data_IF_368722065707
#
_entry.id   IF_368722065707
#
_cell.length_a   1.000
_cell.length_b   1.000
_cell.length_c   1.000
_cell.angle_alpha   90.00
_cell.angle_beta   90.00
_cell.angle_gamma   90.00
#
_symmetry.space_group_name_H-M   'P 1'
#
loop_
_entity.id
_entity.type
_entity.pdbx_description
1 polymer ?
#
# COMPACT_ATOMS: atom_id res chain seq x y z
N UNK A 1 -0.78 -44.35 15.58
CA UNK A 1 0.47 -43.36 15.86
C UNK A 1 0.88 -42.99 14.58
N UNK A 2 1.93 -44.13 14.50
CA UNK A 2 3.03 -44.02 13.11
C UNK A 2 2.18 -43.63 11.78
N UNK A 3 0.85 -44.74 11.76
CA UNK A 3 0.04 -44.71 10.81
C UNK A 3 -0.81 -43.38 10.36
N UNK A 4 -1.58 -42.95 11.50
CA UNK A 4 -2.18 -42.02 11.31
C UNK A 4 -1.40 -40.40 11.25
N UNK A 5 0.12 -40.25 11.56
CA UNK A 5 0.79 -39.38 11.47
C UNK A 5 1.17 -39.33 9.79
N UNK A 6 1.70 -40.46 9.35
CA UNK A 6 1.87 -40.70 7.78
C UNK A 6 0.62 -40.28 6.77
N UNK A 7 -0.60 -41.01 7.49
CA UNK A 7 -2.13 -40.27 6.16
C UNK A 7 -1.69 -38.60 6.28
N UNK A 8 -1.80 -37.98 7.92
CA UNK A 8 -2.24 -36.53 7.55
C UNK A 8 -0.99 -36.02 7.15
N UNK A 9 0.31 -36.47 6.77
CA UNK A 9 1.29 -35.73 5.83
C UNK A 9 1.23 -36.02 4.32
N UNK A 10 0.37 -37.02 4.65
CA UNK A 10 0.50 -37.26 3.01
C UNK A 10 -1.29 -36.49 3.01
N UNK A 11 -1.95 -36.23 3.21
CA UNK A 11 -3.21 -35.21 3.24
C UNK A 11 -2.40 -33.60 2.93
N UNK A 12 -1.87 -32.93 3.67
CA UNK A 12 -1.28 -31.94 3.74
C UNK A 12 -0.47 -31.23 2.62
N UNK A 13 0.66 -32.43 2.00
CA UNK A 13 0.88 -32.63 0.64
C UNK A 13 0.30 -32.12 -0.30
N UNK A 14 -0.99 -33.35 -0.56
CA UNK A 14 -1.84 -33.01 -1.45
C UNK A 14 -2.52 -31.62 -1.44
N UNK A 15 -3.18 -31.02 -0.20
CA UNK A 15 -3.52 -29.83 0.32
C UNK A 15 -2.32 -28.65 -0.48
N UNK A 16 -1.62 -28.88 -0.25
CA UNK A 16 -0.19 -27.61 -0.27
C UNK A 16 0.00 -27.92 -1.89
N UNK A 17 -0.16 -28.54 -2.73
CA UNK A 17 0.29 -28.96 -4.19
C UNK A 17 -1.37 -28.06 -4.48
N UNK A 18 -2.46 -28.19 -3.98
CA UNK A 18 -3.96 -27.93 -4.62
C UNK A 18 -3.42 -26.09 -4.84
N UNK A 19 -3.26 -25.86 -3.33
CA UNK A 19 -3.21 -24.49 -3.31
C UNK A 19 -2.11 -23.62 -3.40
N UNK A 20 -0.76 -23.89 -3.89
CA UNK A 20 0.11 -23.57 -4.90
C UNK A 20 -0.19 -23.90 -6.09
N UNK A 21 -0.96 -24.84 -6.78
CA UNK A 21 -1.65 -24.68 -8.11
C UNK A 21 -2.47 -23.62 -8.17
N UNK A 22 -3.48 -23.01 -7.46
CA UNK A 22 -4.50 -22.47 -7.29
C UNK A 22 -3.93 -21.03 -7.36
N UNK A 23 -2.77 -20.49 -6.81
CA UNK A 23 -1.62 -19.56 -6.29
C UNK A 23 -1.01 -19.18 -7.89
N UNK A 24 -0.48 -20.00 -8.73
CA UNK A 24 0.34 -19.79 -9.88
C UNK A 24 -0.82 -19.48 -10.57
N UNK A 25 -2.04 -20.04 -10.89
CA UNK A 25 -3.16 -19.83 -11.98
C UNK A 25 -3.75 -18.28 -11.27
N UNK A 26 -4.15 -18.18 -10.10
CA UNK A 26 -4.39 -16.73 -9.66
C UNK A 26 -3.75 -15.72 -9.97
N UNK A 27 -2.30 -15.61 -9.75
CA UNK A 27 -1.27 -14.95 -9.75
C UNK A 27 -0.99 -14.76 -11.80
N UNK A 28 -1.17 -15.51 -12.46
CA UNK A 28 -0.83 -15.81 -14.14
C UNK A 28 0.72 -16.10 -14.10
N UNK A 29 0.81 -16.94 -13.07
CA UNK A 29 2.79 -17.62 -12.57
C UNK A 29 2.38 -18.62 -14.11
N UNK A 30 0.98 -19.14 -14.20
CA UNK A 30 0.98 -20.32 -14.79
C UNK A 30 -0.75 -19.99 -16.33
N UNK A 31 -0.25 -19.73 -17.13
CA UNK A 31 -1.13 -19.18 -17.91
C UNK A 31 -1.30 -20.65 -19.38
N UNK A 32 -2.83 -20.51 -19.66
CA UNK A 32 -3.19 -21.62 -21.02
C UNK A 32 -2.94 -20.15 -22.08
N UNK A 33 -1.57 -20.18 -23.12
CA UNK A 33 -1.14 -19.33 -23.78
C UNK A 33 -2.03 -19.71 -25.32
N UNK A 34 -2.91 -21.16 -25.78
CA UNK A 34 -3.57 -21.02 -26.85
C UNK A 34 -4.92 -21.07 -25.99
N UNK A 35 -5.85 -20.03 -24.84
CA UNK A 35 -7.36 -19.56 -25.11
C UNK A 35 -7.11 -18.75 -24.15
N UNK A 36 -6.86 -17.56 -24.17
CA UNK A 36 -7.12 -16.33 -23.41
C UNK A 36 -8.46 -16.23 -23.34
N UNK A 37 -9.73 -16.42 -23.03
CA UNK A 37 -11.37 -16.63 -22.39
C UNK A 37 -11.03 -17.50 -21.18
N UNK A 38 -10.75 -18.70 -21.52
CA UNK A 38 -10.33 -19.85 -21.01
C UNK A 38 -9.71 -19.83 -19.76
N UNK A 39 -8.42 -18.90 -19.91
CA UNK A 39 -7.14 -18.46 -18.89
C UNK A 39 -7.81 -17.51 -18.30
N UNK A 40 -8.65 -16.49 -18.67
CA UNK A 40 -9.49 -15.41 -17.58
C UNK A 40 -10.30 -16.21 -16.92
N UNK A 41 -11.24 -17.18 -17.22
CA UNK A 41 -12.25 -18.01 -16.64
C UNK A 41 -11.43 -18.62 -15.18
N UNK A 42 -10.12 -19.14 -16.16
CA UNK A 42 -9.48 -20.67 -14.90
C UNK A 42 -8.77 -19.40 -13.78
N UNK A 43 -8.17 -17.92 -14.41
CA UNK A 43 -7.80 -17.32 -13.17
C UNK A 43 -8.69 -16.72 -12.36
N UNK A 44 -9.94 -16.29 -12.66
CA UNK A 44 -11.21 -15.87 -11.83
C UNK A 44 -11.51 -17.18 -10.76
N UNK A 45 -11.61 -18.34 -11.30
CA UNK A 45 -11.84 -19.16 -10.14
C UNK A 45 -10.83 -19.87 -9.24
N UNK A 46 -9.42 -19.73 -9.71
CA UNK A 46 -8.68 -19.89 -9.07
C UNK A 46 -8.43 -18.74 -7.79
N UNK A 47 -8.46 -17.42 -8.06
CA UNK A 47 -9.23 -16.63 -6.88
C UNK A 47 -9.76 -16.78 -5.96
N UNK A 48 -10.79 -16.95 -6.11
CA UNK A 48 -12.02 -17.64 -5.74
C UNK A 48 -11.76 -18.68 -4.60
N UNK A 49 -10.82 -19.71 -5.21
CA UNK A 49 -11.13 -20.98 -4.53
C UNK A 49 -9.93 -20.47 -3.54
N UNK A 50 -8.27 -19.43 -3.96
CA UNK A 50 -7.41 -19.12 -3.04
C UNK A 50 -8.33 -18.40 -1.88
N UNK A 51 -9.24 -18.12 -1.74
CA UNK A 51 -9.93 -16.98 -0.95
C UNK A 51 -10.79 -17.89 0.12
N UNK A 52 -11.40 -18.96 -0.76
CA UNK A 52 -12.25 -19.90 0.13
C UNK A 52 -11.21 -20.62 0.95
N UNK A 53 -9.94 -20.88 0.39
CA UNK A 53 -9.03 -21.94 1.27
C UNK A 53 -8.36 -20.88 2.14
N UNK A 54 -7.95 -19.95 2.07
CA UNK A 54 -8.01 -18.63 2.86
C UNK A 54 -8.94 -18.21 3.94
N UNK A 55 -9.99 -18.82 3.93
CA UNK A 55 -11.46 -18.47 4.94
C UNK A 55 -11.46 -19.93 5.93
N UNK A 56 -10.66 -21.17 6.34
CA UNK A 56 -10.46 -21.76 7.17
C UNK A 56 -9.61 -21.74 8.20
N UNK A 57 -9.24 -21.84 9.23
CA UNK A 57 -8.33 -21.65 10.55
C UNK A 57 -7.39 -22.14 10.11
N UNK A 58 -7.85 -23.40 10.58
CA UNK A 58 -6.25 -24.00 11.30
C UNK A 58 -5.04 -24.63 10.49
N UNK A 59 -5.88 -25.29 9.92
CA UNK A 59 -4.82 -26.15 8.51
C UNK A 59 -4.27 -24.77 7.37
N UNK A 60 -4.91 -24.28 7.17
CA UNK A 60 -4.35 -23.55 6.41
C UNK A 60 -3.20 -22.20 7.19
N UNK A 61 -3.12 -21.88 8.06
CA UNK A 61 -2.49 -21.63 9.02
C UNK A 61 -1.35 -22.34 8.73
N UNK A 62 -1.40 -23.81 8.75
CA UNK A 62 -0.09 -24.37 8.70
C UNK A 62 0.54 -24.53 7.27
N UNK A 63 -0.04 -24.29 6.13
CA UNK A 63 0.18 -24.24 4.90
C UNK A 63 0.80 -23.05 4.74
N UNK A 64 0.26 -21.96 4.81
CA UNK A 64 0.44 -20.41 4.19
C UNK A 64 1.97 -19.80 5.40
N UNK A 65 2.62 -21.14 5.89
CA UNK A 65 4.17 -20.66 6.80
C UNK A 65 4.92 -21.26 6.11
N UNK A 66 4.64 -22.30 5.49
CA UNK A 66 5.15 -23.21 4.41
C UNK A 66 6.18 -22.26 3.49
N UNK A 67 7.63 -22.47 3.03
CA UNK A 67 8.21 -21.56 2.26
C UNK A 67 8.19 -21.85 1.03
N UNK A 68 7.82 -23.03 0.58
CA UNK A 68 7.65 -22.89 -0.68
C UNK A 68 5.94 -22.22 -1.27
N UNK A 69 4.85 -22.22 -0.64
CA UNK A 69 3.51 -21.48 -0.50
C UNK A 69 4.69 -20.00 -0.50
N UNK A 70 5.05 -19.44 0.34
CA UNK A 70 5.89 -18.25 0.16
C UNK A 70 6.61 -17.58 -1.22
N UNK A 71 6.99 -18.49 -1.69
CA UNK A 71 8.22 -18.26 -2.43
C UNK A 71 6.69 -18.60 -3.95
N UNK A 72 6.24 -19.01 -4.19
CA UNK A 72 5.33 -18.73 -4.75
C UNK A 72 4.76 -17.76 -4.99
N UNK A 73 4.07 -17.41 -3.64
CA UNK A 73 3.31 -16.00 -3.31
C UNK A 73 4.45 -15.02 -4.12
N UNK A 74 5.59 -14.75 -3.68
CA UNK A 74 6.71 -13.78 -3.77
C UNK A 74 6.72 -13.74 -5.52
N UNK A 75 7.11 -14.73 -5.83
CA UNK A 75 7.31 -14.99 -7.47
C UNK A 75 5.85 -14.00 -8.25
N UNK A 76 5.20 -14.35 -7.72
CA UNK A 76 3.33 -13.87 -8.49
C UNK A 76 3.35 -12.19 -7.93
N UNK A 77 3.70 -11.96 -6.82
CA UNK A 77 3.80 -10.04 -6.65
C UNK A 77 5.07 -9.56 -7.62
N UNK A 78 6.03 -10.31 -7.84
CA UNK A 78 7.03 -10.18 -8.75
C UNK A 78 6.68 -9.86 -10.18
N UNK A 79 5.92 -10.59 -10.52
CA UNK A 79 5.09 -11.25 -11.86
C UNK A 79 4.57 -9.99 -12.09
N UNK A 80 3.28 -9.94 -11.27
CA UNK A 80 1.91 -9.56 -11.29
C UNK A 80 2.39 -7.41 -11.76
N UNK A 81 3.34 -7.47 -10.26
CA UNK A 81 3.84 -5.69 -10.69
C UNK A 81 4.76 -5.69 -11.80
N UNK A 82 5.76 -6.94 -12.02
CA UNK A 82 6.40 -6.86 -13.42
C UNK A 82 5.71 -6.57 -14.40
N UNK A 83 4.15 -7.10 -14.61
CA UNK A 83 3.38 -6.89 -16.23
C UNK A 83 3.08 -5.55 -16.06
N UNK A 84 2.19 -4.93 -14.91
CA UNK A 84 1.69 -3.68 -14.51
C UNK A 84 2.75 -2.50 -15.17
N UNK A 85 4.21 -2.62 -15.30
CA UNK A 85 5.12 -2.09 -16.06
C UNK A 85 5.27 -2.64 -17.51
N UNK A 86 5.60 -3.49 -17.80
CA UNK A 86 5.09 -3.98 -18.95
C UNK A 86 4.34 -3.47 -20.19
N UNK A 87 2.64 -3.60 -19.68
CA UNK A 87 1.48 -3.13 -20.52
C UNK A 87 1.29 -1.71 -21.17
N UNK A 88 2.42 -1.26 -21.58
CA UNK A 88 2.43 -0.15 -22.36
C UNK A 88 1.89 -0.37 -23.86
N UNK A 89 0.60 -0.13 -24.68
CA UNK A 89 -0.46 0.86 -24.08
C UNK A 89 -2.26 0.03 -23.87
N UNK A 90 -2.26 -1.29 -24.03
CA UNK A 90 -3.51 -1.54 -23.73
C UNK A 90 -4.02 -1.68 -22.69
N UNK A 91 -4.76 -0.31 -22.50
CA UNK A 91 -5.49 -0.06 -21.67
C UNK A 91 -5.99 -0.90 -20.72
N UNK A 92 -6.47 -2.04 -20.83
CA UNK A 92 -7.38 -3.15 -20.78
C UNK A 92 -7.19 -3.94 -20.17
N UNK A 93 -5.77 -4.24 -20.41
CA UNK A 93 -4.76 -5.34 -19.67
C UNK A 93 -4.26 -4.31 -18.43
N UNK A 94 -4.12 -3.03 -18.29
CA UNK A 94 -3.38 -2.50 -17.06
C UNK A 94 -4.30 -2.87 -16.27
N UNK A 95 -5.72 -2.45 -16.73
CA UNK A 95 -6.88 -2.11 -15.59
C UNK A 95 -6.97 -3.90 -14.76
N UNK A 96 -7.05 -4.63 -15.67
CA UNK A 96 -6.86 -6.18 -15.10
C UNK A 96 -6.18 -6.26 -14.30
N UNK A 97 -4.77 -6.03 -14.73
CA UNK A 97 -3.48 -6.00 -13.82
C UNK A 97 -3.66 -5.34 -12.48
N UNK A 98 -4.44 -4.41 -12.30
CA UNK A 98 -4.49 -3.63 -11.40
C UNK A 98 -5.58 -4.01 -10.47
N UNK A 99 -6.58 -4.40 -11.10
CA UNK A 99 -8.12 -5.43 -10.62
C UNK A 99 -6.68 -7.04 -9.32
N UNK A 100 -5.87 -7.53 -10.21
CA UNK A 100 -5.31 -8.34 -9.55
C UNK A 100 -4.19 -7.99 -8.22
N UNK A 101 -4.06 -6.76 -8.55
CA UNK A 101 -3.03 -6.30 -7.31
C UNK A 101 -3.91 -5.55 -6.24
N UNK A 102 -5.39 -5.35 -6.35
CA UNK A 102 -5.97 -5.40 -5.22
C UNK A 102 -6.61 -6.89 -4.81
N UNK A 103 -6.46 -7.76 -5.60
CA UNK A 103 -7.15 -8.84 -5.14
C UNK A 103 -5.85 -9.57 -4.51
N UNK A 104 -4.97 -9.02 -4.04
CA UNK A 104 -3.23 -9.47 -3.84
C UNK A 104 -3.30 -8.32 -2.25
N UNK A 105 -4.22 -7.03 -2.51
CA UNK A 105 -4.18 -6.67 -1.18
C UNK A 105 -5.10 -7.21 0.16
N UNK A 106 -6.06 -8.07 -0.89
CA UNK A 106 -7.12 -8.71 -0.25
C UNK A 106 -6.58 -9.93 0.62
N UNK A 107 -5.36 -10.75 -0.30
CA UNK A 107 -4.89 -12.20 0.37
C UNK A 107 -4.29 -12.01 1.06
N UNK A 108 -2.94 -11.33 0.90
CA UNK A 108 -1.58 -10.77 1.15
C UNK A 108 -2.02 -10.93 2.82
N UNK A 109 -2.53 -9.97 3.30
CA UNK A 109 -2.76 -10.01 5.18
C UNK A 109 -2.92 -10.97 5.89
N UNK A 110 -3.71 -12.38 5.56
CA UNK A 110 -3.94 -13.28 5.50
C UNK A 110 -2.58 -14.37 5.43
N UNK A 111 -1.94 -14.60 4.60
CA UNK A 111 -0.55 -14.83 4.64
C UNK A 111 0.30 -14.35 5.53
N UNK A 112 0.42 -13.59 5.67
CA UNK A 112 1.61 -12.30 6.42
C UNK A 112 2.58 -11.94 5.24
N UNK A 113 2.09 -11.70 4.23
CA UNK A 113 2.86 -11.35 2.90
C UNK A 113 2.71 -10.08 2.13
N UNK A 114 2.04 -9.18 2.47
CA UNK A 114 2.06 -8.08 2.89
C UNK A 114 2.81 -6.79 2.35
N UNK A 115 3.85 -7.21 3.34
CA UNK A 115 5.22 -6.68 3.53
C UNK A 115 6.13 -6.65 2.26
N UNK A 116 6.13 -7.83 1.19
CA UNK A 116 6.78 -8.11 0.12
C UNK A 116 5.44 -7.29 -0.91
N UNK A 117 4.21 -7.01 -1.06
CA UNK A 117 3.83 -6.33 -1.99
C UNK A 117 4.28 -4.82 -1.57
N UNK A 118 4.60 -4.47 -0.58
CA UNK A 118 4.50 -2.75 -0.10
C UNK A 118 6.15 -2.62 -0.51
N UNK A 119 7.00 -3.31 -0.18
CA UNK A 119 8.61 -3.13 -0.81
C UNK A 119 8.68 -3.14 -1.95
N UNK A 120 8.56 -4.01 -3.10
CA UNK A 120 8.11 -3.71 -4.48
C UNK A 120 7.23 -2.85 -4.98
N UNK A 121 6.06 -2.71 -4.33
CA UNK A 121 5.17 -1.16 -5.04
C UNK A 121 6.03 0.36 -4.61
N UNK A 122 6.47 0.24 -3.26
CA UNK A 122 7.58 1.15 -2.72
C UNK A 122 8.72 1.69 -3.41
N UNK A 123 9.46 0.58 -4.19
CA UNK A 123 10.51 0.29 -5.37
C UNK A 123 10.54 0.98 -6.34
N UNK A 124 9.11 0.55 -7.22
CA UNK A 124 8.53 0.59 -8.44
C UNK A 124 7.76 2.08 -8.06
N UNK A 125 7.20 2.28 -7.27
CA UNK A 125 6.27 3.89 -7.40
C UNK A 125 6.43 4.37 -8.19
N UNK A 126 8.11 5.03 -8.47
CA UNK A 126 8.20 6.58 -9.84
C UNK A 126 7.68 6.04 -11.05
N UNK A 127 8.41 4.48 -11.44
CA UNK A 127 8.10 3.86 -12.84
C UNK A 127 6.42 3.91 -13.24
N UNK A 128 5.78 3.75 -11.85
CA UNK A 128 4.18 2.89 -11.90
C UNK A 128 3.87 4.73 -12.56
N UNK A 129 4.14 5.66 -11.72
CA UNK A 129 3.93 6.78 -12.07
C UNK A 129 4.10 7.70 -13.60
N UNK A 130 5.16 7.33 -13.82
CA UNK A 130 5.88 7.61 -15.10
C UNK A 130 4.76 7.09 -15.92
N UNK A 131 4.08 6.04 -15.65
CA UNK A 131 3.65 4.72 -16.80
C UNK A 131 1.98 5.58 -16.78
N UNK A 132 1.55 5.70 -15.72
CA UNK A 132 0.26 6.53 -15.12
C UNK A 132 0.34 7.80 -15.95
N UNK A 133 1.09 8.91 -16.15
CA UNK A 133 0.43 9.71 -16.80
C UNK A 133 0.19 9.43 -18.25
N UNK A 134 0.31 8.54 -19.14
CA UNK A 134 -0.43 7.87 -20.16
C UNK A 134 -1.37 7.35 -20.47
N UNK A 135 -2.28 6.94 -18.71
CA UNK A 135 -3.28 6.24 -19.00
C UNK A 135 -4.62 7.05 -18.95
N UNK A 136 -5.99 6.42 -19.27
CA UNK A 136 -7.02 7.16 -19.18
C UNK A 136 -7.35 7.59 -17.52
N UNK A 137 -8.10 8.11 -17.32
CA UNK A 137 -9.21 7.89 -16.12
C UNK A 137 -9.25 6.80 -15.21
N UNK A 138 -9.95 6.18 -15.84
CA UNK A 138 -10.46 5.02 -15.40
C UNK A 138 -9.21 4.02 -14.31
N UNK A 139 -8.30 4.28 -15.67
CA UNK A 139 -6.59 3.30 -14.51
C UNK A 139 -6.13 3.88 -13.94
N UNK A 140 -6.01 5.24 -13.73
CA UNK A 140 -5.32 6.37 -12.95
C UNK A 140 -6.31 6.18 -11.17
N UNK A 141 -7.46 6.28 -11.40
CA UNK A 141 -8.40 6.35 -10.40
C UNK A 141 -7.87 4.68 -9.37
N UNK A 142 -8.61 3.40 -10.38
CA UNK A 142 -7.84 2.24 -9.95
C UNK A 142 -6.63 2.19 -9.16
N UNK A 143 -5.58 3.07 -9.81
CA UNK A 143 -4.58 2.78 -9.35
C UNK A 143 -4.07 3.42 -7.63
N UNK A 144 -5.13 4.34 -8.00
CA UNK A 144 -5.11 5.58 -6.72
C UNK A 144 -5.36 4.62 -5.22
N UNK A 145 -6.85 3.57 -6.03
CA UNK A 145 -7.40 2.59 -4.85
C UNK A 145 -6.79 2.07 -4.54
N UNK A 146 -5.90 1.18 -5.31
CA UNK A 146 -4.60 -0.10 -4.82
C UNK A 146 -3.79 0.98 -4.33
N UNK A 147 -3.56 1.95 -4.74
CA UNK A 147 -2.13 3.14 -3.81
C UNK A 147 -2.65 3.06 -2.91
N UNK A 148 -4.03 3.46 -2.06
CA UNK A 148 -4.64 3.19 -1.21
C UNK A 148 -4.51 2.16 -0.09
N UNK A 149 -4.40 1.06 -0.63
CA UNK A 149 -4.29 -0.09 0.02
C UNK A 149 -2.88 -0.44 0.70
N UNK A 150 -1.87 -0.28 0.00
CA UNK A 150 -0.39 -0.18 -0.09
C UNK A 150 -0.50 0.69 1.34
N UNK A 151 -0.42 2.07 1.24
CA UNK A 151 -0.59 3.64 2.25
C UNK A 151 -0.93 3.03 3.98
N UNK A 152 -2.51 2.30 3.56
CA UNK A 152 -3.32 2.13 4.56
C UNK A 152 -2.39 1.11 5.58
N UNK A 153 -2.00 -0.10 4.74
CA UNK A 153 -0.99 -1.10 5.42
C UNK A 153 0.26 -0.77 5.94
N UNK A 154 0.61 0.22 5.70
CA UNK A 154 2.55 1.34 6.19
C UNK A 154 1.66 1.80 7.19
N UNK A 155 0.32 2.77 6.90
CA UNK A 155 0.04 3.91 7.75
C UNK A 155 -0.57 3.27 9.31
N UNK A 156 -1.06 2.50 8.96
CA UNK A 156 -1.97 1.69 10.26
C UNK A 156 -0.89 0.45 10.97
N UNK A 157 0.86 0.12 10.16
CA UNK A 157 1.50 -0.18 10.57
C UNK A 157 1.09 -1.67 10.59
N UNK A 158 -0.20 -2.39 9.70
CA UNK A 158 0.33 -3.68 9.35
C UNK A 158 1.48 -4.01 8.77
N UNK A 159 2.16 -3.36 8.01
CA UNK A 159 3.73 -3.32 7.37
C UNK A 159 4.51 -2.27 7.73
N UNK A 160 5.77 -3.09 8.51
CA UNK A 160 6.66 -2.23 9.03
C UNK A 160 7.77 -1.94 8.17
N UNK A 161 7.82 -0.51 7.36
CA UNK A 161 9.34 -0.37 6.93
C UNK A 161 10.05 0.86 7.27
N UNK A 162 11.23 1.08 6.97
CA UNK A 162 11.48 1.95 6.95
C UNK A 162 11.30 3.39 6.97
N UNK A 163 11.65 4.65 7.89
CA UNK A 163 11.43 5.81 7.48
C UNK A 163 10.97 6.58 6.30
N UNK A 164 12.63 6.12 6.31
CA UNK A 164 13.15 6.83 4.71
C UNK A 164 11.95 6.25 3.55
N UNK A 165 11.90 4.93 3.27
CA UNK A 165 10.45 4.69 2.66
C UNK A 165 9.19 5.04 2.73
N UNK A 166 8.53 5.33 4.14
CA UNK A 166 7.30 5.72 4.56
C UNK A 166 7.30 7.33 3.78
N UNK A 167 8.65 7.93 4.37
CA UNK A 167 8.41 9.77 3.50
C UNK A 167 8.19 9.79 1.91
N UNK A 168 9.17 8.72 1.63
CA UNK A 168 9.14 8.33 0.25
C UNK A 168 8.06 8.22 -0.39
N UNK A 169 7.01 7.22 -0.04
CA UNK A 169 5.86 7.24 -0.65
C UNK A 169 4.86 8.27 -0.90
N UNK A 170 4.79 8.82 0.80
CA UNK A 170 4.01 10.40 0.38
C UNK A 170 4.50 11.20 -0.01
N UNK A 171 5.83 11.70 -0.85
CA UNK A 171 6.21 12.47 -1.65
C UNK A 171 6.15 12.52 -2.81
N UNK A 172 5.83 10.52 -3.35
CA UNK A 172 5.52 10.34 -4.73
C UNK A 172 4.04 10.39 -4.65
N UNK A 173 2.95 9.94 -3.95
CA UNK A 173 1.38 9.55 -4.21
C UNK A 173 0.89 10.80 -3.83
N UNK A 174 1.18 11.66 -2.91
CA UNK A 174 0.50 12.96 -2.54
C UNK A 174 0.14 13.97 -3.86
N UNK A 175 1.19 14.35 -4.65
CA UNK A 175 1.17 15.13 -5.70
C UNK A 175 -0.23 14.45 -6.50
N UNK A 176 0.14 13.10 -6.73
CA UNK A 176 -0.41 12.64 -7.58
C UNK A 176 -1.93 12.37 -7.59
N UNK A 177 -2.07 11.63 -6.03
CA UNK A 177 -3.18 11.80 -5.74
C UNK A 177 -4.57 13.03 -5.95
N UNK A 178 -3.72 13.78 -5.33
CA UNK A 178 -3.88 15.51 -5.41
C UNK A 178 -4.43 15.96 -7.12
N UNK A 179 -3.71 15.66 -7.79
CA UNK A 179 -4.06 15.76 -9.07
C UNK A 179 -4.84 15.56 -9.64
N UNK A 180 -4.90 14.34 -9.37
CA UNK A 180 -5.75 13.30 -10.36
C UNK A 180 -7.28 13.66 -9.58
N UNK A 181 -7.40 13.78 -8.20
CA UNK A 181 -8.98 14.18 -7.54
C UNK A 181 -9.20 15.77 -8.33
N UNK A 182 -8.01 16.25 -8.63
CA UNK A 182 -8.89 17.95 -9.13
C UNK A 182 -9.34 17.63 -10.58
N UNK A 183 -8.59 16.39 -11.24
CA UNK A 183 -8.54 16.44 -13.17
C UNK A 183 -9.83 15.53 -12.73
N UNK A 184 -10.70 14.89 -11.92
CA UNK A 184 -11.65 14.15 -12.05
C UNK A 184 -13.17 14.96 -11.74
N UNK A 185 -12.64 16.23 -10.73
CA UNK A 185 -13.96 16.72 -10.44
C UNK A 185 -13.82 17.88 -10.73
N UNK A 186 -13.06 18.28 -12.15
CA UNK A 186 -13.24 19.06 -13.32
C UNK A 186 -14.74 18.66 -14.32
N UNK A 187 -14.36 17.32 -14.54
CA UNK A 187 -15.23 16.42 -15.54
C UNK A 187 -16.48 16.28 -14.63
N UNK A 188 -16.52 16.80 -13.72
CA UNK A 188 -18.41 16.68 -12.67
C UNK A 188 -18.52 15.69 -12.75
N UNK A 189 -20.13 16.37 -12.68
CA UNK A 189 -21.31 15.31 -12.33
C UNK A 189 -21.92 14.41 -12.42
N UNK A 190 -21.20 14.15 -14.05
CA UNK A 190 -21.59 12.98 -14.82
C UNK A 190 -20.61 11.88 -15.63
N UNK A 191 -19.19 12.11 -14.95
CA UNK A 191 -17.76 11.21 -15.55
C UNK A 191 -18.16 9.80 -14.67
N UNK A 192 -18.06 8.39 -15.57
CA UNK A 192 -18.01 8.07 -14.89
C UNK A 192 -16.98 7.24 -13.88
N UNK A 193 -16.01 8.30 -14.21
CA UNK A 193 -14.94 8.04 -12.97
C UNK A 193 -14.91 9.34 -12.23
N UNK A 194 -14.71 8.57 -11.08
CA UNK A 194 -15.03 9.10 -9.72
C UNK A 194 -14.28 8.58 -9.00
N UNK A 195 -13.65 9.57 -7.77
CA UNK A 195 -13.08 8.91 -6.77
C UNK A 195 -14.60 9.78 -5.92
N UNK A 196 -14.75 9.00 -5.17
CA UNK A 196 -16.50 8.46 -4.16
C UNK A 196 -16.00 9.35 -3.06
N UNK A 197 -16.83 9.86 -1.93
CA UNK A 197 -16.81 10.01 -0.45
C UNK A 197 -15.87 9.33 -0.12
N UNK A 198 -16.02 7.80 -0.08
CA UNK A 198 -15.62 6.71 0.65
C UNK A 198 -14.45 6.41 0.00
N UNK A 199 -14.27 6.95 -0.95
CA UNK A 199 -12.45 6.50 -1.46
C UNK A 199 -11.77 8.03 -1.17
N UNK A 200 -12.28 8.89 -1.18
CA UNK A 200 -11.25 10.37 -0.59
C UNK A 200 -10.99 9.99 0.76
N UNK A 201 -12.21 9.35 2.01
CA UNK A 201 -12.02 9.41 2.94
C UNK A 201 -11.06 8.02 3.41
N UNK A 202 -11.06 7.10 2.64
CA UNK A 202 -10.03 6.60 3.16
C UNK A 202 -8.62 6.56 2.42
N UNK A 203 -8.25 7.23 1.72
CA UNK A 203 -7.23 8.05 1.35
C UNK A 203 -6.76 8.87 2.18
N UNK A 204 -7.07 9.71 2.63
CA UNK A 204 -7.17 10.53 3.70
C UNK A 204 -6.53 10.07 5.02
N UNK A 205 -7.38 8.99 5.56
CA UNK A 205 -7.25 8.17 6.92
C UNK A 205 -5.74 7.32 6.64
N UNK A 206 -5.82 7.18 5.57
CA UNK A 206 -4.57 6.07 5.24
C UNK A 206 -2.98 7.05 5.45
N UNK A 207 -3.14 8.45 4.57
CA UNK A 207 -2.15 9.62 4.40
C UNK A 207 -2.13 10.13 5.95
N UNK A 208 -2.80 10.85 6.76
CA UNK A 208 -2.89 10.99 8.06
C UNK A 208 -1.72 9.89 8.94
N UNK A 209 -2.85 9.04 8.85
CA UNK A 209 -1.96 7.51 10.29
C UNK A 209 -0.66 7.53 9.66
N UNK A 210 -0.10 7.67 8.29
CA UNK A 210 1.27 7.13 7.77
C UNK A 210 2.07 8.67 7.58
N UNK A 211 1.41 9.91 7.86
CA UNK A 211 2.47 10.99 8.17
C UNK A 211 2.63 11.31 9.33
N UNK A 212 1.77 10.60 10.65
CA UNK A 212 1.80 10.76 12.15
C UNK A 212 3.02 9.76 12.32
N UNK A 213 3.26 9.03 11.93
CA UNK A 213 3.99 7.86 11.77
C UNK A 213 5.60 8.46 11.43
N UNK A 214 5.67 9.02 10.73
CA UNK A 214 7.22 9.63 10.23
C UNK A 214 7.93 10.93 11.27
N UNK A 215 9.14 10.64 11.60
CA UNK A 215 10.14 12.11 12.15
C UNK A 215 9.53 12.68 11.89
N UNK A 216 10.24 14.02 13.18
CA UNK A 216 9.16 15.51 12.93
C UNK A 216 9.95 16.08 11.73
N UNK A 217 10.87 16.00 11.50
CA UNK A 217 11.49 16.49 10.23
C UNK A 217 11.05 16.37 9.01
N UNK A 218 10.65 15.04 8.46
CA UNK A 218 10.06 14.19 7.49
C UNK A 218 8.31 14.86 7.29
N UNK A 219 8.07 15.26 8.77
CA UNK A 219 6.11 15.47 8.51
C UNK A 219 6.36 16.72 7.88
N UNK A 220 7.53 17.64 8.32
CA UNK A 220 7.58 19.10 8.05
C UNK A 220 7.35 19.16 6.75
N UNK A 221 8.37 18.67 6.12
CA UNK A 221 8.03 18.28 4.54
C UNK A 221 7.09 18.13 4.31
N UNK A 222 6.51 16.86 4.32
CA UNK A 222 5.14 16.80 3.72
C UNK A 222 4.28 18.06 3.88
N UNK A 223 3.90 18.28 5.38
CA UNK A 223 2.78 19.33 5.31
C UNK A 223 3.57 20.86 4.61
N UNK A 224 4.77 21.08 4.34
CA UNK A 224 5.53 22.20 3.10
C UNK A 224 4.33 22.13 1.92
N UNK A 225 4.76 20.52 1.37
CA UNK A 225 4.52 20.23 -0.19
C UNK A 225 2.87 20.15 -0.14
N UNK A 226 1.96 19.77 0.86
CA UNK A 226 0.75 19.48 1.29
C UNK A 226 0.08 21.38 1.21
N UNK A 227 0.61 22.38 2.48
CA UNK A 227 0.26 23.83 1.92
C UNK A 227 0.45 24.32 0.91
N UNK A 228 1.48 23.93 0.25
CA UNK A 228 2.00 24.51 -1.10
C UNK A 228 0.91 24.49 -1.66
N UNK A 229 0.60 22.92 -2.09
CA UNK A 229 -0.65 22.87 -2.55
C UNK A 229 -2.19 23.41 -2.55
N UNK A 230 -2.23 23.45 -1.53
CA UNK A 230 -3.53 24.34 -1.35
C UNK A 230 -3.40 25.57 -1.36
N UNK A 231 -2.35 26.21 -1.60
CA UNK A 231 -2.18 27.83 -1.60
C UNK A 231 -1.93 28.09 -3.12
N UNK A 232 -1.44 27.15 -3.86
CA UNK A 232 -1.14 27.28 -5.59
C UNK A 232 -2.31 26.79 -6.06
N UNK A 233 -2.72 25.54 -5.70
CA UNK A 233 -3.58 25.07 -6.92
C UNK A 233 -4.86 25.34 -6.12
N UNK A 234 -5.47 25.67 -4.78
CA UNK A 234 -6.44 25.44 -3.89
C UNK A 234 -7.34 24.65 -3.96
N UNK A 235 -6.54 23.29 -3.73
CA UNK A 235 -6.97 22.22 -3.10
C UNK A 235 -6.30 21.34 -2.07
N UNK A 236 -7.37 21.66 -1.55
CA UNK A 236 -7.41 21.04 0.08
C UNK A 236 -7.03 19.68 0.33
N UNK A 237 -7.55 18.80 -0.84
CA UNK A 237 -7.37 16.97 -0.59
C UNK A 237 -5.51 16.51 -0.97
N UNK A 238 -5.56 15.32 -0.46
CA UNK A 238 -6.59 15.06 0.85
C UNK A 238 -5.79 15.82 1.87
N UNK A 239 -6.88 15.95 2.83
CA UNK A 239 -7.15 16.80 3.98
C UNK A 239 -6.03 16.31 4.92
N UNK A 240 -5.09 16.84 5.29
CA UNK A 240 -4.28 16.33 6.57
C UNK A 240 -4.08 17.31 7.53
N UNK A 241 -4.92 17.78 7.97
CA UNK A 241 -5.35 19.16 9.15
C UNK A 241 -4.96 18.62 10.45
N UNK A 242 -6.05 17.25 10.44
CA UNK A 242 -5.26 16.55 12.16
C UNK A 242 -4.38 16.28 12.22
N UNK A 243 -3.26 15.25 11.12
CA UNK A 243 -1.96 14.99 11.47
C UNK A 243 -1.14 16.43 11.62
N UNK A 244 -1.49 17.51 10.74
CA UNK A 244 -0.49 18.90 10.71
C UNK A 244 -0.91 19.48 12.69
N UNK A 245 -2.02 19.30 12.61
CA UNK A 245 -2.39 19.63 14.47
C UNK A 245 -1.61 19.34 15.15
N UNK A 246 -1.21 17.61 14.83
CA UNK A 246 -0.63 17.05 16.09
C UNK A 246 0.52 17.29 15.75
N UNK A 247 1.16 17.61 14.30
CA UNK A 247 2.70 18.01 14.63
C UNK A 247 3.14 19.31 15.24
N UNK A 248 1.77 20.75 15.22
CA UNK A 248 2.67 21.67 15.74
C UNK A 248 2.25 21.88 16.83
N UNK A 249 1.28 20.52 17.61
CA UNK A 249 1.00 20.87 19.07
C UNK A 249 2.42 19.90 19.52
N UNK A 250 2.85 19.17 18.93
CA UNK A 250 4.31 18.28 19.73
C UNK A 250 5.48 19.23 19.32
N UNK A 251 5.69 20.03 18.13
CA UNK A 251 6.73 20.45 18.00
C UNK A 251 6.64 21.43 19.04
N UNK A 252 5.59 22.88 19.18
CA UNK A 252 5.40 23.93 20.25
C UNK A 252 5.54 23.33 21.59
N UNK A 253 5.09 21.55 21.85
CA UNK A 253 5.58 21.25 22.96
C UNK A 253 6.73 21.05 23.52
N UNK A 254 7.50 20.72 22.55
CA UNK A 254 9.23 20.19 22.66
C UNK A 254 10.21 21.84 22.42
N UNK A 255 9.82 22.52 21.67
CA UNK A 255 10.21 24.18 21.81
C UNK A 255 9.96 24.22 23.30
N UNK A 256 8.80 24.35 24.22
CA UNK A 256 8.72 24.90 25.60
C UNK A 256 9.76 24.29 26.32
N UNK A 257 9.67 23.00 26.46
CA UNK A 257 10.63 21.62 26.93
C UNK A 257 12.36 22.83 26.79
N UNK A 258 12.30 22.39 25.76
CA UNK A 258 13.67 22.73 24.92
C UNK A 258 14.40 24.49 26.12
N UNK A 259 13.57 25.52 25.60
CA UNK A 259 13.72 27.13 26.35
C UNK A 259 13.68 26.40 27.97
N UNK A 260 13.06 25.86 28.74
CA UNK A 260 13.03 25.39 30.15
C UNK A 260 14.15 25.00 30.71
N UNK A 261 15.03 23.98 29.64
CA UNK A 261 15.68 23.44 30.09
C UNK A 261 16.93 24.51 29.86
N UNK A 262 17.25 25.16 28.89
CA UNK A 262 17.81 26.32 28.49
C UNK A 262 17.93 26.87 29.53
N UNK A 263 16.92 27.53 30.27
CA UNK A 263 16.36 28.74 31.02
C UNK A 263 17.27 27.98 32.40
N UNK A 264 17.60 26.94 32.69
CA UNK A 264 17.70 25.76 33.93
C UNK A 264 19.25 26.37 34.26
N UNK A 265 19.70 26.02 32.93
CA UNK A 265 21.28 25.54 32.15
C UNK A 265 21.92 27.11 33.00
N UNK A 266 21.40 27.99 32.09
CA UNK A 266 21.49 29.60 32.49
C UNK A 266 21.59 30.08 33.95
N UNK A 267 20.48 29.36 34.69
CA UNK A 267 20.77 29.85 36.38
C UNK A 267 21.88 29.14 36.80
N UNK A 268 21.76 28.13 36.35
CA UNK A 268 23.06 27.35 37.02
C UNK A 268 24.25 27.97 36.70
N UNK A 269 24.88 28.08 35.64
CA UNK A 269 26.45 28.92 35.44
C UNK A 269 26.68 30.13 35.85
N UNK A 270 25.38 31.12 36.19
CA UNK A 270 25.75 32.17 36.97
C UNK A 270 25.85 32.53 38.30
N UNK A 271 26.10 31.70 39.17
CA UNK A 271 26.73 31.27 40.20
C UNK A 271 27.85 31.46 40.66
N UNK A 272 28.97 32.21 40.05
CA UNK A 272 30.28 32.17 39.98
C UNK A 272 30.84 34.16 39.85
N UNK A 273 30.32 34.49 39.93
CA UNK A 273 31.03 36.10 39.61
C UNK A 273 30.32 36.95 41.14
N UNK A 274 30.59 36.73 42.29
CA UNK A 274 30.02 37.46 43.41
C UNK A 274 31.22 37.08 44.92
N UNK A 275 32.46 37.10 43.68
CA UNK A 275 33.42 37.35 45.69
C UNK A 275 33.97 38.75 45.25
#
# INVERSE_FOLDING_TARGET
MQEEAASIDLSLSSTMNVFSSALRFAMSIDTLKNSPELAHELKTSAQEQVEFMLSHDEEVRLLVSQEEVKSVVRLGISNVVSCLLLLLPEEFDVLNTLYDVEWLCKVLPRMELMKDLVFKWADVSNEILVIAQNCNLGVKVKLVEVTGKVLEAVGYGVVIVPSRSRACLLKLWLPFIRRLKTLVDAQGSESEYRMDEDLCEFLEGSMVSLVLTLPSNDQAQVFGEWMRGVAVEGVKFPDLSEAFEVWCYRSKSAKRRLLEKCDRLASEILPIEKC
#
